data_IF_090642315910
#
_entry.id   IF_090642315910
#
_cell.length_a   1.000
_cell.length_b   1.000
_cell.length_c   1.000
_cell.angle_alpha   90.00
_cell.angle_beta   90.00
_cell.angle_gamma   90.00
#
_symmetry.space_group_name_H-M   'P 1'
#
loop_
_entity.id
_entity.type
_entity.pdbx_description
1 polymer ?
#
# COMPACT_ATOMS: atom_id res chain seq x y z
N UNK A 1 -2.09 7.72 -0.71
CA UNK A 1 -2.76 5.85 -1.48
C UNK A 1 -1.15 6.44 -2.90
N UNK A 2 -1.28 5.21 -3.93
CA UNK A 2 -0.75 5.53 -4.97
C UNK A 2 -1.33 7.03 -5.43
N UNK A 3 -0.93 8.51 -5.95
CA UNK A 3 -1.31 9.32 -6.49
C UNK A 3 -2.73 9.45 -7.61
N UNK A 4 -2.31 8.88 -8.72
CA UNK A 4 -3.52 7.87 -9.50
C UNK A 4 -4.70 7.67 -9.26
N UNK A 5 -4.27 6.74 -8.14
CA UNK A 5 -6.09 6.69 -7.58
C UNK A 5 -6.22 8.09 -6.29
N UNK A 6 -5.80 8.69 -5.68
CA UNK A 6 -6.37 10.33 -5.67
C UNK A 6 -6.96 10.53 -6.62
N UNK A 7 -6.69 11.14 -7.09
CA UNK A 7 -7.50 11.83 -8.62
C UNK A 7 -8.34 11.17 -8.84
N UNK A 8 -7.69 10.12 -9.52
CA UNK A 8 -9.53 9.37 -9.86
C UNK A 8 -10.79 9.58 -8.98
N UNK A 9 -10.18 8.89 -7.81
CA UNK A 9 -11.61 8.85 -6.52
C UNK A 9 -11.72 10.83 -6.02
N UNK A 10 -11.01 11.41 -6.14
CA UNK A 10 -11.28 12.95 -5.91
C UNK A 10 -11.77 13.39 -7.09
N UNK A 11 -11.46 12.81 -8.10
CA UNK A 11 -12.32 13.47 -9.33
C UNK A 11 -13.80 13.10 -9.60
N UNK A 12 -13.78 11.55 -9.52
CA UNK A 12 -15.26 11.09 -9.07
C UNK A 12 -16.40 11.24 -8.19
N UNK A 13 -15.74 11.63 -6.83
CA UNK A 13 -16.24 12.15 -5.64
C UNK A 13 -16.60 13.87 -5.94
N UNK A 14 -15.69 14.67 -6.76
CA UNK A 14 -16.05 16.28 -7.14
C UNK A 14 -16.93 15.93 -8.34
N UNK A 15 -17.06 14.85 -9.10
CA UNK A 15 -18.27 15.13 -10.21
C UNK A 15 -19.60 14.89 -9.17
N UNK A 16 -19.48 14.06 -8.65
CA UNK A 16 -20.85 13.27 -7.68
C UNK A 16 -21.52 14.60 -7.01
N UNK A 17 -20.24 15.38 -6.35
CA UNK A 17 -20.56 17.05 -6.04
C UNK A 17 -21.35 17.89 -6.52
N UNK A 18 -20.65 18.30 -7.95
CA UNK A 18 -20.87 18.69 -9.21
C UNK A 18 -22.41 18.58 -9.61
N UNK A 19 -23.30 17.50 -9.63
CA UNK A 19 -24.23 17.03 -10.17
C UNK A 19 -24.98 17.49 -8.87
N UNK A 20 -24.79 17.13 -7.89
CA UNK A 20 -25.92 18.14 -7.05
C UNK A 20 -25.94 19.65 -6.64
N UNK A 21 -25.07 20.09 -6.67
CA UNK A 21 -24.35 21.37 -6.39
C UNK A 21 -24.59 22.53 -7.61
N UNK A 22 -24.99 21.91 -8.93
CA UNK A 22 -25.05 22.16 -10.10
C UNK A 22 -23.76 23.32 -10.81
N UNK A 23 -22.63 23.07 -9.99
CA UNK A 23 -21.27 23.78 -10.34
C UNK A 23 -20.57 22.53 -9.81
N UNK A 24 -19.01 22.57 -10.24
CA UNK A 24 -17.52 22.15 -9.93
C UNK A 24 -17.17 22.39 -8.72
N UNK A 25 -17.16 21.73 -7.59
CA UNK A 25 -16.19 22.21 -6.65
C UNK A 25 -14.63 22.16 -6.33
N UNK A 26 -14.28 23.26 -7.58
CA UNK A 26 -12.94 23.66 -7.70
C UNK A 26 -11.82 23.49 -6.84
N UNK A 27 -12.16 24.11 -5.56
CA UNK A 27 -11.52 24.26 -4.48
C UNK A 27 -11.02 23.31 -3.35
N UNK A 28 -12.23 22.17 -3.39
CA UNK A 28 -11.90 20.97 -2.60
C UNK A 28 -11.51 20.22 -3.84
N UNK A 29 -11.87 19.88 -4.66
CA UNK A 29 -11.06 18.98 -5.48
C UNK A 29 -9.48 19.24 -6.00
N UNK A 30 -9.39 20.28 -6.18
CA UNK A 30 -7.71 21.01 -6.14
C UNK A 30 -7.68 20.39 -4.56
N UNK A 31 -7.57 21.32 -3.93
CA UNK A 31 -6.77 20.83 -2.27
C UNK A 31 -6.59 19.35 -2.40
N UNK A 32 -8.00 18.32 -2.41
CA UNK A 32 -7.95 16.95 -2.45
C UNK A 32 -6.81 16.35 -3.22
N UNK A 33 -5.98 17.03 -4.41
CA UNK A 33 -5.06 16.40 -5.43
C UNK A 33 -3.89 16.97 -4.73
N UNK A 34 -3.64 18.28 -3.99
CA UNK A 34 -2.40 18.99 -3.85
C UNK A 34 -1.78 18.41 -2.88
N UNK A 35 -2.58 18.02 -1.51
CA UNK A 35 -2.27 17.45 -0.33
C UNK A 35 -1.33 16.31 -0.90
N UNK A 36 -1.19 15.61 -1.84
CA UNK A 36 -0.18 14.67 -1.88
C UNK A 36 1.30 15.37 -2.25
N UNK A 37 1.01 16.91 -2.62
CA UNK A 37 2.41 17.61 -2.80
C UNK A 37 3.22 17.43 -1.27
N UNK A 38 2.69 17.53 -0.33
CA UNK A 38 3.44 17.82 1.16
C UNK A 38 4.74 16.40 1.21
N UNK A 39 4.24 15.16 0.89
CA UNK A 39 4.68 13.89 0.17
C UNK A 39 6.00 14.26 -0.63
N UNK A 40 6.05 15.35 -1.44
CA UNK A 40 7.31 15.44 -2.54
C UNK A 40 8.03 16.57 -1.09
N UNK A 41 7.38 17.48 -0.57
CA UNK A 41 8.38 18.54 0.32
C UNK A 41 8.96 17.86 1.31
N UNK A 42 8.07 16.72 2.21
CA UNK A 42 9.09 15.89 2.76
C UNK A 42 10.27 15.23 2.23
N UNK A 43 10.41 14.36 1.24
CA UNK A 43 11.01 13.92 0.19
C UNK A 43 12.36 14.67 0.18
N UNK A 44 12.03 15.79 -0.32
CA UNK A 44 13.17 17.05 -0.52
C UNK A 44 13.71 17.25 0.68
N UNK A 45 13.10 17.60 1.80
CA UNK A 45 13.90 17.72 3.33
C UNK A 45 14.57 16.46 3.55
N UNK A 46 14.14 15.21 3.69
CA UNK A 46 14.82 14.28 3.72
C UNK A 46 16.28 13.88 3.31
N UNK A 47 16.38 14.29 1.83
CA UNK A 47 17.18 13.79 1.23
C UNK A 47 18.40 15.46 0.65
N UNK A 48 17.74 16.53 1.48
CA UNK A 48 18.67 18.00 1.29
C UNK A 48 18.49 18.68 -0.01
N UNK A 49 17.80 17.71 -1.16
CA UNK A 49 18.14 18.58 -2.78
C UNK A 49 16.68 18.21 -3.31
N UNK A 50 15.64 18.94 -3.67
CA UNK A 50 14.74 19.25 -4.33
C UNK A 50 14.72 18.75 -5.63
N UNK A 51 14.59 17.26 -5.97
CA UNK A 51 14.58 16.51 -7.40
C UNK A 51 13.61 15.98 -7.69
N UNK A 52 12.82 16.82 -8.73
CA UNK A 52 11.41 16.17 -8.83
C UNK A 52 11.08 15.07 -9.38
N UNK A 53 11.96 14.68 -10.48
CA UNK A 53 11.78 13.49 -11.28
C UNK A 53 12.47 12.29 -10.23
N UNK A 54 12.98 12.58 -9.48
CA UNK A 54 13.86 11.91 -8.50
C UNK A 54 12.21 10.91 -7.51
N UNK A 55 12.12 12.27 -6.95
CA UNK A 55 10.63 11.92 -6.08
C UNK A 55 9.53 11.50 -6.68
N UNK A 56 9.45 11.93 -8.01
CA UNK A 56 8.22 11.47 -8.63
C UNK A 56 8.34 9.59 -9.17
N UNK A 57 9.47 9.39 -9.27
CA UNK A 57 10.24 8.07 -9.21
C UNK A 57 10.22 7.54 -8.51
N UNK A 58 10.36 7.78 -7.33
CA UNK A 58 10.26 7.07 -5.86
C UNK A 58 8.98 6.65 -5.56
N UNK A 59 7.83 7.69 -5.65
CA UNK A 59 6.26 7.34 -5.02
C UNK A 59 5.65 6.71 -6.57
N UNK A 60 6.08 7.10 -7.55
CA UNK A 60 5.51 5.51 -8.79
C UNK A 60 6.06 4.05 -8.16
N UNK A 61 7.35 4.14 -8.16
CA UNK A 61 7.62 2.80 -7.79
C UNK A 61 7.09 2.29 -6.43
N UNK A 62 7.78 2.71 -5.27
CA UNK A 62 7.24 1.51 -3.91
C UNK A 62 5.64 2.38 -3.54
N UNK A 63 5.14 0.77 -2.78
CA UNK A 63 4.22 1.26 -1.51
C UNK A 63 5.01 2.32 -0.66
N UNK A 64 5.17 3.44 -0.52
CA UNK A 64 5.90 4.35 0.40
C UNK A 64 5.96 3.74 1.46
N UNK A 65 6.80 3.60 2.27
CA UNK A 65 6.56 3.41 3.39
C UNK A 65 6.49 4.32 4.49
N UNK A 66 5.16 4.35 5.15
CA UNK A 66 4.02 4.86 6.12
C UNK A 66 5.09 6.24 6.88
N UNK A 67 4.84 7.37 5.98
CA UNK A 67 5.41 8.49 6.82
C UNK A 67 4.62 8.74 8.02
N UNK A 68 4.67 8.82 9.07
CA UNK A 68 4.47 9.02 10.26
C UNK A 68 3.56 10.62 10.15
N UNK A 69 2.39 10.48 10.06
CA UNK A 69 1.64 11.64 9.71
C UNK A 69 1.74 13.13 10.24
N UNK A 70 2.16 13.10 11.96
CA UNK A 70 2.86 14.33 12.20
C UNK A 70 4.16 14.73 11.47
N UNK A 71 4.58 14.24 10.52
CA UNK A 71 5.71 15.14 9.85
C UNK A 71 5.35 15.73 8.33
N UNK A 72 3.94 15.47 8.45
CA UNK A 72 3.52 16.31 6.80
C UNK A 72 2.47 17.23 7.04
N UNK A 73 2.70 18.65 6.67
CA UNK A 73 1.84 19.75 7.18
C UNK A 73 0.31 19.82 6.92
N UNK A 74 -0.07 19.42 5.44
CA UNK A 74 -1.35 19.06 5.46
C UNK A 74 -2.25 18.10 6.11
N UNK A 75 -1.68 17.07 6.52
CA UNK A 75 -1.73 15.77 7.44
C UNK A 75 -2.06 15.98 8.82
N UNK A 76 -1.29 17.60 9.45
CA UNK A 76 -1.51 17.36 10.24
C UNK A 76 -2.98 18.08 10.94
N UNK A 77 -3.50 17.53 12.26
CA UNK A 77 -4.70 17.63 12.61
C UNK A 77 -5.41 19.33 13.05
N UNK A 78 -4.08 20.11 13.11
CA UNK A 78 -3.83 21.47 13.42
C UNK A 78 -4.46 22.33 12.14
N UNK A 79 -3.59 21.84 11.11
CA UNK A 79 -4.10 22.25 9.94
C UNK A 79 -5.38 22.49 9.36
N UNK A 80 -6.26 21.48 9.55
CA UNK A 80 -7.24 20.98 9.78
C UNK A 80 -8.47 21.86 10.38
N UNK A 81 -8.00 22.06 11.76
CA UNK A 81 -8.73 22.83 12.88
C UNK A 81 -8.26 24.42 12.46
N UNK A 82 -7.79 24.63 12.18
CA UNK A 82 -7.02 26.15 11.54
C UNK A 82 -7.98 26.17 10.91
N UNK A 83 -8.20 25.71 9.24
CA UNK A 83 -8.95 25.55 8.16
C UNK A 83 -10.61 26.00 8.54
N UNK A 84 -10.99 25.12 9.20
CA UNK A 84 -12.10 24.63 9.70
C UNK A 84 -12.44 26.09 10.72
N UNK A 85 -11.82 27.02 11.43
CA UNK A 85 -11.55 28.09 12.45
C UNK A 85 -11.99 29.31 11.81
N UNK A 86 -11.04 29.18 10.28
CA UNK A 86 -10.81 30.47 9.83
C UNK A 86 -11.88 30.32 8.74
N UNK A 87 -12.54 29.04 8.28
CA UNK A 87 -13.61 28.84 7.54
C UNK A 87 -14.56 28.97 7.73
N UNK A 88 -15.09 29.23 9.11
CA UNK A 88 -16.34 29.82 9.77
C UNK A 88 -16.73 31.37 9.09
N UNK A 89 -15.63 32.53 9.31
CA UNK A 89 -15.10 33.75 8.28
C UNK A 89 -15.07 33.47 7.16
N UNK A 90 -14.19 32.65 6.25
CA UNK A 90 -14.09 32.42 4.78
C UNK A 90 -14.65 31.72 4.22
N UNK A 91 -15.37 31.63 3.77
CA UNK A 91 -16.39 30.86 3.05
C UNK A 91 -15.13 29.55 2.33
N UNK A 92 -14.11 30.39 1.36
CA UNK A 92 -13.44 29.38 0.29
C UNK A 92 -12.46 28.51 1.05
N UNK A 93 -12.09 28.97 2.37
CA UNK A 93 -11.57 27.66 3.09
C UNK A 93 -12.60 26.61 3.66
N UNK A 94 -13.79 26.94 3.97
CA UNK A 94 -14.69 25.04 3.93
C UNK A 94 -14.35 24.41 3.09
N UNK A 95 -14.46 24.98 1.85
CA UNK A 95 -14.06 23.79 0.44
C UNK A 95 -12.43 23.43 0.70
N UNK A 96 -11.37 24.29 0.95
CA UNK A 96 -10.24 23.69 1.36
C UNK A 96 -10.02 22.79 2.18
N UNK A 97 -10.52 23.04 3.32
CA UNK A 97 -10.69 22.42 4.66
C UNK A 97 -11.46 20.81 4.09
N UNK A 98 -12.20 20.70 3.06
CA UNK A 98 -13.01 19.59 2.76
C UNK A 98 -12.26 18.69 1.92
N UNK A 99 -11.45 19.11 1.24
CA UNK A 99 -10.34 18.57 -0.07
C UNK A 99 -9.64 17.90 0.95
N UNK A 100 -8.81 18.96 1.91
CA UNK A 100 -7.76 18.20 2.91
C UNK A 100 -8.43 17.11 3.78
N UNK A 101 -9.50 17.52 4.44
CA UNK A 101 -9.66 16.40 5.01
C UNK A 101 -10.45 14.91 4.15
N UNK A 102 -11.12 15.31 3.26
CA UNK A 102 -11.60 13.96 1.90
C UNK A 102 -10.06 13.40 1.79
N UNK A 103 -9.16 13.80 1.03
CA UNK A 103 -7.66 13.26 1.60
C UNK A 103 -7.21 12.63 2.21
N UNK A 104 -7.19 12.70 3.53
CA UNK A 104 -6.94 12.54 4.90
C UNK A 104 -7.42 11.12 4.96
N UNK A 105 -9.24 11.31 4.74
CA UNK A 105 -9.75 10.03 5.40
C UNK A 105 -9.67 9.08 4.20
N UNK A 106 -9.50 9.57 2.96
CA UNK A 106 -8.91 8.34 1.86
C UNK A 106 -7.79 7.62 2.38
N UNK A 107 -6.73 8.09 2.47
CA UNK A 107 -5.54 7.81 2.99
C UNK A 107 -5.94 6.98 4.19
N UNK A 108 -6.88 7.25 5.39
CA UNK A 108 -7.27 6.36 6.35
C UNK A 108 -7.59 5.01 5.99
N UNK A 109 -8.42 5.09 5.61
CA UNK A 109 -9.50 3.89 4.78
C UNK A 109 -8.52 3.09 3.60
N UNK A 110 -7.71 3.41 2.98
CA UNK A 110 -6.70 2.56 2.25
C UNK A 110 -6.14 2.36 3.04
N UNK A 111 -5.63 2.80 4.33
CA UNK A 111 -4.59 2.26 5.30
C UNK A 111 -5.51 1.30 5.85
N UNK A 112 -6.31 1.20 6.82
CA UNK A 112 -7.18 0.17 7.10
C UNK A 112 -7.55 -0.35 6.01
N UNK A 113 -7.73 -0.84 5.26
CA UNK A 113 -8.01 -1.79 3.86
C UNK A 113 -7.13 -2.82 3.66
N UNK A 114 -5.63 -2.06 3.99
CA UNK A 114 -4.46 -2.75 3.64
C UNK A 114 -4.34 -3.62 4.72
N UNK A 115 -4.20 -3.28 5.75
CA UNK A 115 -4.28 -3.73 7.12
C UNK A 115 -5.28 -5.03 7.29
N UNK A 116 -6.12 -4.75 6.84
CA UNK A 116 -7.13 -5.90 6.88
C UNK A 116 -6.96 -6.72 5.69
N UNK A 117 -6.72 -6.63 4.78
CA UNK A 117 -5.74 -7.19 3.28
C UNK A 117 -5.10 -7.89 3.73
N UNK A 118 -3.98 -7.63 4.29
CA UNK A 118 -2.71 -8.49 4.65
C UNK A 118 -2.96 -9.09 5.90
N UNK A 119 -3.94 -8.81 6.64
CA UNK A 119 -4.32 -9.82 8.27
C UNK A 119 -5.15 -10.74 7.22
N UNK A 120 -5.99 -10.83 5.88
CA UNK A 120 -6.75 -11.79 5.37
C UNK A 120 -5.32 -13.10 5.10
N UNK A 121 -5.05 -12.24 3.86
CA UNK A 121 -3.87 -12.68 3.39
C UNK A 121 -2.90 -13.75 3.87
N UNK A 122 -2.53 -13.22 5.54
CA UNK A 122 -1.45 -13.65 6.39
C UNK A 122 -2.62 -14.61 6.94
N UNK A 123 -3.52 -14.77 7.16
CA UNK A 123 -4.37 -16.17 7.91
C UNK A 123 -4.49 -17.08 6.79
N UNK A 124 -4.78 -16.78 5.45
CA UNK A 124 -5.00 -17.62 4.62
C UNK A 124 -3.56 -18.47 3.96
N UNK A 125 -2.23 -17.94 4.21
CA UNK A 125 -1.26 -18.40 3.74
C UNK A 125 -0.80 -19.54 5.09
N UNK A 126 -1.37 -19.24 6.53
CA UNK A 126 -1.40 -19.94 7.52
C UNK A 126 -1.69 -21.26 7.21
N UNK A 127 -2.96 -21.09 7.11
CA UNK A 127 -3.78 -22.29 6.46
C UNK A 127 -3.31 -23.15 5.61
N UNK A 128 -2.67 -22.61 4.50
CA UNK A 128 -2.48 -23.37 3.65
C UNK A 128 -1.09 -23.59 3.73
N UNK A 129 -0.57 -22.96 4.60
CA UNK A 129 0.82 -23.88 5.17
C UNK A 129 0.94 -25.17 6.25
N UNK A 130 -0.33 -24.67 6.72
CA UNK A 130 -0.73 -26.49 7.87
C UNK A 130 -1.07 -27.55 7.14
N UNK A 131 -2.02 -26.87 5.98
CA UNK A 131 -2.53 -28.33 5.14
C UNK A 131 -1.64 -28.41 4.40
N UNK A 132 -0.26 -28.03 3.87
CA UNK A 132 0.46 -28.55 2.98
C UNK A 132 1.62 -29.24 3.62
N UNK A 133 2.13 -28.34 4.80
CA UNK A 133 3.35 -29.40 5.84
C UNK A 133 3.20 -30.28 6.20
N UNK A 134 1.32 -30.91 6.26
CA UNK A 134 1.25 -32.03 7.16
C UNK A 134 0.74 -32.93 6.03
N UNK A 135 0.21 -32.55 4.74
CA UNK A 135 0.24 -33.44 3.34
C UNK A 135 1.63 -34.12 3.49
N UNK A 136 2.48 -33.15 3.46
CA UNK A 136 3.71 -33.53 2.68
C UNK A 136 4.98 -33.88 3.71
N UNK A 137 4.16 -34.49 4.75
CA UNK A 137 4.43 -35.07 6.38
C UNK A 137 6.23 -33.70 6.37
N UNK A 138 6.12 -32.55 6.53
CA UNK A 138 6.79 -32.07 6.83
C UNK A 138 7.73 -32.11 6.40
N UNK A 139 8.21 -32.65 5.23
CA UNK A 139 9.43 -33.14 3.69
C UNK A 139 9.54 -32.17 2.75
N UNK A 140 10.54 -31.46 2.78
CA UNK A 140 11.15 -30.61 1.51
C UNK A 140 10.48 -31.98 0.05
N UNK A 141 9.80 -31.18 -0.82
CA UNK A 141 9.08 -32.09 -1.68
C UNK A 141 10.23 -32.21 -3.08
N UNK A 142 11.19 -31.39 -2.89
CA UNK A 142 12.59 -31.46 -3.57
C UNK A 142 13.85 -32.08 -3.08
N UNK A 143 14.07 -32.28 -1.89
CA UNK A 143 15.37 -32.64 -1.45
C UNK A 143 15.18 -33.81 0.09
N UNK A 144 13.81 -33.76 -0.02
CA UNK A 144 13.47 -34.99 1.18
C UNK A 144 13.41 -34.48 2.52
N UNK A 145 14.55 -33.13 2.55
CA UNK A 145 14.70 -32.52 3.97
C UNK A 145 13.76 -33.02 4.88
N UNK A 146 13.86 -33.30 6.17
CA UNK A 146 12.54 -33.30 7.45
C UNK A 146 12.16 -32.29 8.14
N UNK A 147 11.53 -31.56 8.35
CA UNK A 147 11.26 -30.70 9.08
C UNK A 147 11.30 -28.92 8.61
N UNK A 148 11.19 -28.26 9.94
CA UNK A 148 11.27 -26.42 9.07
C UNK A 148 12.57 -26.11 9.02
N UNK A 149 12.61 -24.89 8.46
CA UNK A 149 11.92 -24.32 7.84
C UNK A 149 11.49 -24.82 6.12
N UNK A 150 10.25 -24.62 6.01
CA UNK A 150 9.88 -25.19 4.62
C UNK A 150 8.70 -23.80 4.34
N UNK A 151 8.92 -23.26 3.20
CA UNK A 151 8.05 -22.49 1.94
C UNK A 151 7.08 -23.09 1.17
N UNK A 152 5.92 -22.31 1.11
CA UNK A 152 5.10 -22.92 0.12
C UNK A 152 5.51 -22.67 -1.10
N UNK A 153 5.84 -23.13 -2.12
CA UNK A 153 6.04 -23.37 -3.51
C UNK A 153 5.21 -23.39 -4.57
N UNK A 154 4.42 -22.56 -5.27
CA UNK A 154 3.62 -22.81 -6.46
C UNK A 154 4.44 -24.07 -7.75
N UNK A 155 3.74 -24.74 -7.68
CA UNK A 155 3.88 -26.17 -8.98
C UNK A 155 3.90 -25.67 -10.53
N UNK A 156 2.67 -24.78 -10.82
CA UNK A 156 2.59 -23.74 -12.21
C UNK A 156 2.28 -22.32 -10.69
N UNK A 157 3.32 -21.30 -11.40
CA UNK A 157 3.61 -19.68 -11.22
C UNK A 157 2.23 -19.47 -11.45
N UNK A 158 1.70 -18.64 -10.39
CA UNK A 158 0.18 -17.31 -10.59
C UNK A 158 0.46 -17.19 -11.82
N UNK A 159 1.97 -16.38 -12.54
CA UNK A 159 2.10 -15.62 -13.69
C UNK A 159 1.90 -16.69 -14.92
N UNK A 160 1.48 -18.12 -14.67
CA UNK A 160 1.60 -18.76 -15.70
C UNK A 160 -0.02 -19.39 -15.78
N UNK A 161 -1.09 -18.62 -15.14
CA UNK A 161 -2.01 -19.63 -14.75
C UNK A 161 -2.43 -20.26 -13.47
N UNK A 162 -1.69 -20.54 -12.76
CA UNK A 162 -1.15 -21.30 -11.72
C UNK A 162 -2.41 -21.04 -10.31
N UNK A 163 -3.12 -21.68 -9.72
CA UNK A 163 -4.13 -21.40 -8.73
C UNK A 163 -3.38 -21.61 -7.38
N UNK A 164 -3.99 -20.05 -6.69
CA UNK A 164 -3.61 -20.38 -5.14
C UNK A 164 -3.86 -21.25 -3.99
N UNK A 165 -4.09 -22.62 -4.30
CA UNK A 165 -4.67 -23.84 -3.97
C UNK A 165 -3.60 -24.86 -3.13
N UNK A 166 -3.89 -26.09 -2.47
CA UNK A 166 -3.20 -26.44 -1.91
C UNK A 166 -2.33 -27.85 -2.61
N UNK A 167 -3.50 -27.90 -3.79
CA UNK A 167 -3.00 -29.01 -4.50
C UNK A 167 -1.89 -28.41 -6.14
N UNK A 168 -1.85 -27.28 -6.09
CA UNK A 168 -0.69 -26.67 -6.88
C UNK A 168 0.31 -26.19 -5.80
N UNK A 169 0.26 -26.23 -4.69
CA UNK A 169 0.94 -26.03 -3.43
C UNK A 169 2.06 -26.86 -3.27
N UNK A 170 3.39 -26.75 -2.85
CA UNK A 170 4.46 -27.80 -2.07
C UNK A 170 5.44 -27.63 -1.02
N UNK A 171 5.49 -27.71 -0.10
CA UNK A 171 6.66 -27.40 0.72
C UNK A 171 8.09 -27.55 0.44
N UNK A 172 8.84 -26.77 -0.19
CA UNK A 172 10.03 -26.44 -0.09
C UNK A 172 11.02 -25.95 0.93
N UNK A 173 11.98 -26.59 1.25
CA UNK A 173 13.54 -25.97 2.16
C UNK A 173 14.00 -24.52 1.24
N UNK A 174 14.12 -23.58 2.25
CA UNK A 174 14.58 -22.70 1.98
C UNK A 174 15.41 -22.41 0.43
N UNK A 175 16.77 -23.51 0.50
CA UNK A 175 17.64 -23.37 -0.59
C UNK A 175 16.87 -23.96 -1.66
N UNK A 176 16.01 -25.03 -1.54
CA UNK A 176 15.38 -25.41 -2.65
C UNK A 176 14.14 -24.82 -3.46
N UNK A 177 13.49 -24.15 -2.68
CA UNK A 177 12.79 -22.73 -2.66
C UNK A 177 13.10 -21.51 -3.78
N UNK A 178 14.60 -21.11 -3.15
CA UNK A 178 15.42 -19.68 -3.56
C UNK A 178 15.85 -20.71 -5.34
N UNK A 179 16.56 -21.94 -5.12
CA UNK A 179 16.67 -22.93 -6.35
C UNK A 179 15.80 -22.53 -7.71
N UNK A 180 14.53 -22.98 -7.02
CA UNK A 180 13.36 -23.41 -7.66
C UNK A 180 13.21 -21.42 -8.28
N UNK A 181 13.49 -20.38 -7.99
CA UNK A 181 13.19 -19.41 -8.44
C UNK A 181 14.23 -18.52 -9.05
N UNK A 182 15.19 -19.59 -9.69
CA UNK A 182 16.44 -19.27 -10.04
C UNK A 182 17.60 -18.30 -9.43
N UNK A 183 17.52 -18.31 -8.06
CA UNK A 183 18.28 -17.83 -7.35
C UNK A 183 19.06 -18.59 -6.92
N UNK A 184 20.48 -18.31 -6.84
CA UNK A 184 21.64 -18.95 -6.22
C UNK A 184 21.41 -18.56 -4.66
N UNK A 185 21.54 -19.84 -4.21
CA UNK A 185 21.44 -19.81 -2.31
C UNK A 185 22.90 -19.41 -1.69
N UNK A 186 22.81 -17.92 -1.87
CA UNK A 186 24.24 -17.48 -1.01
C UNK A 186 23.75 -18.02 0.41
N UNK A 187 24.46 -18.97 0.93
CA UNK A 187 24.82 -19.29 1.67
C UNK A 187 24.15 -18.92 3.07
N UNK A 188 22.90 -18.67 3.46
CA UNK A 188 22.25 -18.56 4.33
C UNK A 188 22.72 -19.48 5.83
N UNK A 189 23.68 -19.45 6.66
CA UNK A 189 23.44 -20.51 7.64
C UNK A 189 21.76 -21.19 8.33
N UNK A 190 22.21 -22.68 8.14
CA UNK A 190 20.92 -23.18 8.52
C UNK A 190 20.92 -23.01 10.28
N UNK A 191 20.44 -21.71 10.65
CA UNK A 191 20.11 -21.67 12.25
C UNK A 191 18.99 -22.76 12.88
#
# INVERSE_FOLDING_TARGET
MRLSRHIFISSVAALAVARRRAAFPWLAWGASILVDVDHYLWYGVQTGRVHPLRAWRHFRQEEVRVIPQGRLLFHHPAVLILLGLLGLRLRPLQEVAAGVLFHNLLDEWNRLWRRATRAYRRRRRQKLQIIVFAREHYRCQHCGRQGPPLELHHRLPEALGGRNHPDNLLALCPSCHDRAHGRQSANRPSS
#
